data_IF_454817869402
#
_entry.id   IF_454817869402
#
_cell.length_a   1.000
_cell.length_b   1.000
_cell.length_c   1.000
_cell.angle_alpha   90.00
_cell.angle_beta   90.00
_cell.angle_gamma   90.00
#
_symmetry.space_group_name_H-M   'P 1'
#
loop_
_entity.id
_entity.type
_entity.pdbx_description
1 polymer ?
#
# COMPACT_ATOMS: atom_id res chain seq x y z
N UNK A 1 -35.54 21.55 -35.33
CA UNK A 1 -35.66 22.19 -34.06
C UNK A 1 -35.61 20.69 -33.48
N UNK A 2 -34.98 19.75 -32.99
CA UNK A 2 -33.38 20.12 -32.85
C UNK A 2 -32.59 18.64 -32.73
N UNK A 3 -31.52 18.44 -33.07
CA UNK A 3 -30.67 17.84 -32.80
C UNK A 3 -30.72 17.28 -31.17
N UNK A 4 -30.83 16.08 -30.67
CA UNK A 4 -30.39 15.22 -29.06
C UNK A 4 -29.24 15.22 -29.29
N UNK A 5 -28.06 16.25 -29.32
CA UNK A 5 -26.58 15.79 -28.83
C UNK A 5 -26.78 15.05 -27.41
N UNK A 6 -26.89 13.30 -27.20
CA UNK A 6 -26.38 13.01 -26.59
C UNK A 6 -25.00 12.77 -25.80
N UNK A 7 -25.00 14.06 -25.68
CA UNK A 7 -23.87 14.54 -24.39
C UNK A 7 -23.59 13.06 -23.55
N UNK A 8 -22.54 11.74 -23.89
CA UNK A 8 -22.07 11.29 -23.13
C UNK A 8 -21.76 11.68 -21.73
N UNK A 9 -22.54 11.84 -20.20
CA UNK A 9 -21.70 11.82 -19.49
C UNK A 9 -20.36 12.33 -18.96
N UNK A 10 -19.26 12.85 -18.86
CA UNK A 10 -17.66 12.57 -18.74
C UNK A 10 -18.07 11.66 -17.66
N UNK A 11 -17.24 10.39 -18.40
CA UNK A 11 -16.63 9.20 -17.32
C UNK A 11 -16.35 9.42 -15.92
N UNK A 12 -16.72 9.68 -14.73
CA UNK A 12 -16.19 9.97 -13.09
C UNK A 12 -14.84 9.66 -13.50
N UNK A 13 -13.53 10.18 -12.96
CA UNK A 13 -12.37 9.73 -13.16
C UNK A 13 -12.56 8.68 -11.80
N UNK A 14 -12.35 7.67 -11.97
CA UNK A 14 -12.24 6.57 -10.43
C UNK A 14 -11.21 7.17 -10.12
N UNK A 15 -11.16 7.79 -8.92
CA UNK A 15 -10.23 8.09 -8.29
C UNK A 15 -9.01 6.44 -7.73
N UNK A 16 -7.64 6.40 -7.73
CA UNK A 16 -7.04 5.24 -7.95
C UNK A 16 -7.52 4.66 -6.39
N UNK A 17 -7.96 3.66 -6.35
CA UNK A 17 -8.48 2.53 -5.03
C UNK A 17 -7.33 2.70 -3.96
N UNK A 18 -6.05 2.34 -4.16
CA UNK A 18 -4.78 1.79 -3.71
C UNK A 18 -4.17 3.09 -3.45
N UNK A 19 -4.67 4.24 -3.60
CA UNK A 19 -4.49 5.92 -2.70
C UNK A 19 -4.42 6.06 -1.21
N UNK A 20 -3.84 6.20 -0.61
CA UNK A 20 -3.87 6.43 0.93
C UNK A 20 -3.06 7.62 1.26
N UNK A 21 -4.33 9.17 0.90
CA UNK A 21 -3.84 10.06 1.17
C UNK A 21 -3.88 10.94 2.48
N UNK A 22 -3.41 11.26 2.90
CA UNK A 22 -2.14 11.66 4.33
C UNK A 22 -2.86 12.94 4.61
N UNK A 23 -3.45 13.25 5.17
CA UNK A 23 -3.96 14.99 5.69
C UNK A 23 -3.16 15.35 6.77
N UNK A 24 -1.72 16.62 6.92
CA UNK A 24 -1.48 16.20 7.90
C UNK A 24 -2.25 17.65 8.99
N UNK A 25 -2.85 18.45 8.14
CA UNK A 25 -4.10 19.57 9.10
C UNK A 25 -4.91 18.80 9.62
N UNK A 26 -5.72 17.67 9.53
CA UNK A 26 -6.50 16.62 9.96
C UNK A 26 -6.21 15.68 11.13
N UNK A 27 -4.44 16.20 11.53
CA UNK A 27 -3.64 15.62 12.10
C UNK A 27 -3.51 14.03 12.30
N UNK A 28 -3.40 14.05 10.61
CA UNK A 28 -3.17 12.25 9.71
C UNK A 28 -1.47 12.12 9.83
N UNK A 29 -1.16 11.16 9.86
CA UNK A 29 0.48 10.68 9.93
C UNK A 29 0.81 9.51 9.18
N UNK A 30 1.42 9.36 8.54
CA UNK A 30 1.72 7.94 8.46
C UNK A 30 2.10 7.08 9.52
N UNK A 31 1.86 5.87 9.57
CA UNK A 31 2.04 4.59 10.73
C UNK A 31 3.04 3.92 10.45
N UNK A 32 2.92 2.59 9.29
CA UNK A 32 3.97 1.74 9.35
C UNK A 32 3.39 1.44 7.78
N UNK A 33 4.38 0.60 6.97
CA UNK A 33 4.90 -0.15 5.98
C UNK A 33 4.95 -1.15 5.95
N UNK A 34 4.33 -2.08 4.94
CA UNK A 34 4.97 -3.34 4.82
C UNK A 34 5.00 -4.06 3.57
N UNK A 35 5.88 -4.60 3.12
CA UNK A 35 6.22 -5.26 1.60
C UNK A 35 6.10 -6.75 1.87
N UNK A 36 5.22 -7.45 1.15
CA UNK A 36 5.72 -9.29 1.66
C UNK A 36 5.57 -9.59 0.23
N UNK A 37 6.78 -10.57 -0.06
CA UNK A 37 7.30 -11.22 -1.05
C UNK A 37 6.89 -12.43 -0.92
N UNK A 38 6.95 -13.00 -2.39
CA UNK A 38 6.66 -14.36 -2.80
C UNK A 38 7.77 -15.32 -3.43
N UNK A 39 7.67 -16.18 -3.53
CA UNK A 39 8.92 -17.11 -4.11
C UNK A 39 8.73 -17.04 -5.75
N UNK A 40 7.44 -17.01 -5.99
CA UNK A 40 6.69 -16.98 -7.28
C UNK A 40 6.84 -15.68 -7.89
N UNK A 41 7.48 -14.54 -7.28
CA UNK A 41 7.26 -13.98 -7.40
C UNK A 41 6.63 -12.18 -7.16
N UNK A 42 5.44 -12.71 -6.84
CA UNK A 42 4.19 -11.99 -6.24
C UNK A 42 4.64 -11.09 -5.43
N UNK A 43 4.68 -9.44 -5.26
CA UNK A 43 4.68 -8.51 -3.99
C UNK A 43 3.14 -8.50 -3.61
N UNK A 44 3.50 -8.28 -2.27
CA UNK A 44 2.32 -7.59 -1.55
C UNK A 44 2.91 -6.11 -1.09
N UNK A 45 2.53 -4.85 -0.94
CA UNK A 45 2.31 -3.70 -0.63
C UNK A 45 1.53 -3.46 0.17
N UNK A 46 1.40 -2.99 1.57
CA UNK A 46 0.80 -2.24 2.43
C UNK A 46 1.35 -1.03 3.55
N UNK A 47 0.49 -0.05 3.33
CA UNK A 47 0.26 0.96 4.29
C UNK A 47 -0.33 1.40 4.77
N UNK A 48 -0.41 2.29 5.87
CA UNK A 48 -1.16 2.78 7.40
C UNK A 48 -0.56 4.03 7.23
N UNK A 49 -1.77 4.47 7.38
CA UNK A 49 -1.47 6.08 8.58
C UNK A 49 -2.74 6.27 9.53
N UNK A 50 -1.98 6.91 10.17
CA UNK A 50 -2.82 6.86 11.99
C UNK A 50 -3.77 8.27 11.90
N UNK A 51 -4.91 7.73 11.90
CA UNK A 51 -5.95 8.90 12.55
C UNK A 51 -5.72 9.76 13.34
N UNK A 52 -6.52 11.45 13.80
CA UNK A 52 -6.38 11.60 15.12
C UNK A 52 -7.17 11.12 15.97
N UNK A 53 -7.82 10.21 15.92
CA UNK A 53 -9.00 9.42 17.18
C UNK A 53 -7.40 7.88 17.33
N UNK A 54 -6.50 7.86 16.59
CA UNK A 54 -5.72 7.12 17.69
C UNK A 54 -5.65 5.59 16.37
N UNK A 55 -7.02 5.79 15.57
CA UNK A 55 -7.22 4.20 14.83
C UNK A 55 -6.39 4.50 13.30
N UNK A 56 -6.30 3.47 12.73
CA UNK A 56 -5.66 3.52 11.26
C UNK A 56 -6.37 3.24 10.29
N UNK A 57 -6.41 3.60 9.15
CA UNK A 57 -6.77 3.37 7.52
C UNK A 57 -5.04 2.68 7.46
N UNK A 58 -6.09 1.45 6.78
CA UNK A 58 -4.70 0.63 6.11
C UNK A 58 -5.28 -0.10 4.50
N UNK A 59 -4.34 0.08 3.98
CA UNK A 59 -4.23 0.07 2.26
C UNK A 59 -3.52 -1.31 2.02
N UNK A 60 -3.76 -2.27 1.47
CA UNK A 60 -3.25 -3.31 0.82
C UNK A 60 -3.47 -3.91 -0.47
N UNK A 61 -2.38 -4.47 -0.98
CA UNK A 61 -2.74 -4.64 -2.52
C UNK A 61 -1.46 -5.53 -3.38
N UNK A 62 -1.65 -6.62 -4.08
CA UNK A 62 -0.50 -6.84 -5.07
C UNK A 62 -0.23 -6.31 -6.04
N UNK A 63 0.96 -6.00 -6.20
CA UNK A 63 1.52 -5.24 -7.24
C UNK A 63 3.48 -5.79 -7.61
N UNK A 64 3.34 -5.74 -8.79
CA UNK A 64 4.98 -6.36 -9.30
C UNK A 64 5.40 -4.66 -9.17
N UNK A 65 6.92 -4.68 -8.41
CA UNK A 65 7.59 -3.54 -7.68
C UNK A 65 9.11 -3.44 -8.60
N UNK A 66 8.97 -2.74 -9.33
CA UNK A 66 9.93 -1.92 -10.63
C UNK A 66 10.86 -1.47 -9.88
N UNK A 67 12.01 -1.59 -10.07
CA UNK A 67 13.79 -1.20 -9.33
C UNK A 67 13.67 -0.07 -8.88
N UNK A 68 13.13 1.01 -9.30
CA UNK A 68 12.98 2.68 -8.60
C UNK A 68 11.47 2.31 -7.45
N UNK A 69 11.33 1.41 -6.87
CA UNK A 69 10.22 1.09 -6.00
C UNK A 69 8.29 1.57 -6.51
N UNK A 70 8.45 1.83 -7.47
CA UNK A 70 7.51 2.24 -7.95
C UNK A 70 6.38 0.47 -8.42
N UNK A 71 5.15 0.91 -7.82
CA UNK A 71 4.44 -0.17 -7.82
C UNK A 71 3.63 -0.34 -9.25
N UNK A 72 3.80 -1.46 -9.99
CA UNK A 72 2.83 -1.60 -11.02
C UNK A 72 1.44 -2.61 -11.18
N UNK A 73 0.66 -3.16 -12.13
CA UNK A 73 0.08 -3.80 -11.96
C UNK A 73 -0.81 -4.00 -10.40
N UNK A 74 -1.43 -2.95 -10.43
CA UNK A 74 -1.99 -2.96 -8.80
C UNK A 74 -3.43 -4.09 -9.19
N UNK A 75 -3.23 -4.80 -7.86
CA UNK A 75 -4.68 -5.82 -7.98
C UNK A 75 -5.24 -6.43 -6.60
N UNK A 76 -6.38 -6.93 -6.19
CA UNK A 76 -6.33 -7.13 -4.90
C UNK A 76 -6.71 -6.19 -3.88
N UNK A 77 -6.67 -5.34 -4.63
CA UNK A 77 -6.44 -3.93 -3.72
C UNK A 77 -8.11 -4.52 -2.44
N UNK A 78 -7.75 -3.98 -1.33
CA UNK A 78 -8.15 -3.96 0.27
C UNK A 78 -8.18 -2.48 0.86
N UNK A 79 -9.21 -1.97 1.13
CA UNK A 79 -8.65 -0.92 2.26
C UNK A 79 -9.92 -1.26 3.27
N UNK A 80 -8.97 -0.75 4.34
CA UNK A 80 -9.68 -1.10 5.95
C UNK A 80 -9.79 -0.15 6.71
N UNK A 81 -10.91 0.49 6.68
CA UNK A 81 -10.66 1.69 7.53
C UNK A 81 -10.98 1.93 9.56
N UNK A 82 -10.21 3.27 9.57
CA UNK A 82 -10.86 3.25 11.39
C UNK A 82 -10.78 1.52 11.93
N UNK A 83 -9.41 1.18 12.12
CA UNK A 83 -8.95 -0.35 12.65
C UNK A 83 -8.15 0.16 14.20
N UNK A 84 -8.10 -0.70 15.12
CA UNK A 84 -6.73 -0.22 15.89
C UNK A 84 -5.30 -0.59 15.59
N UNK A 85 -4.76 -0.04 15.81
CA UNK A 85 -3.03 -0.06 15.53
C UNK A 85 -2.80 -1.88 15.55
N UNK A 86 -3.67 -3.07 16.47
CA UNK A 86 -2.84 -3.94 16.51
C UNK A 86 -3.77 -4.72 15.12
N UNK A 87 -4.50 -4.13 14.46
CA UNK A 87 -4.88 -4.96 13.38
C UNK A 87 -3.73 -4.89 11.93
N UNK A 88 -2.96 -3.77 12.39
CA UNK A 88 -1.45 -3.93 11.55
C UNK A 88 -0.83 -5.05 10.97
N UNK A 89 -0.66 -5.70 12.18
CA UNK A 89 0.14 -7.18 11.98
C UNK A 89 -0.90 -8.18 11.76
N UNK A 90 -2.24 -8.06 12.44
CA UNK A 90 -2.70 -9.25 11.49
C UNK A 90 -3.24 -9.16 10.05
N UNK A 91 -2.81 -8.10 9.77
CA UNK A 91 -3.54 -8.41 8.01
C UNK A 91 -2.21 -8.66 7.68
N UNK A 92 -1.26 -8.32 7.96
CA UNK A 92 0.37 -8.80 7.62
C UNK A 92 -0.01 -10.46 7.72
N UNK A 93 0.11 -10.96 8.36
CA UNK A 93 -0.30 -12.10 8.89
C UNK A 93 -1.59 -12.96 7.73
N UNK A 94 -2.75 -12.17 7.76
CA UNK A 94 -3.93 -12.31 6.71
C UNK A 94 -3.58 -12.34 5.40
N UNK A 95 -2.58 -11.50 4.47
CA UNK A 95 -1.89 -11.38 3.66
C UNK A 95 -1.37 -12.78 2.97
N UNK A 96 0.19 -12.84 4.28
CA UNK A 96 0.80 -13.79 4.17
C UNK A 96 -0.40 -15.69 4.09
N UNK A 97 -1.29 -15.62 4.88
CA UNK A 97 -2.65 -16.84 5.35
C UNK A 97 -2.53 -17.07 3.19
N UNK A 98 -3.35 -15.79 3.35
CA UNK A 98 -3.94 -15.99 1.74
C UNK A 98 -3.20 -16.07 0.40
N UNK A 99 -1.80 -15.45 0.34
CA UNK A 99 -0.43 -16.19 -0.67
C UNK A 99 -0.39 -17.83 -0.53
N UNK A 100 -0.54 -17.98 1.03
CA UNK A 100 -0.47 -20.10 0.82
C UNK A 100 -1.52 -20.31 0.58
N UNK A 101 -2.31 -19.81 1.03
CA UNK A 101 -4.11 -20.62 0.04
C UNK A 101 -4.04 -20.69 -1.56
N UNK A 102 -3.63 -19.85 -2.19
CA UNK A 102 -3.66 -19.31 -3.58
C UNK A 102 -2.34 -20.10 -4.03
N UNK A 103 -1.49 -21.16 -3.12
CA UNK A 103 -0.18 -22.14 -3.42
C UNK A 103 1.29 -21.08 -3.48
N UNK A 104 1.37 -19.78 -3.57
CA UNK A 104 2.04 -19.62 -2.99
C UNK A 104 3.12 -19.20 -1.27
N UNK A 105 4.24 -19.53 -1.99
CA UNK A 105 4.96 -19.82 -0.45
C UNK A 105 5.97 -17.99 -0.05
N UNK A 106 5.47 -17.38 0.85
CA UNK A 106 6.46 -16.39 1.56
C UNK A 106 8.08 -16.15 1.64
N UNK A 107 8.37 -15.69 0.55
CA UNK A 107 10.11 -15.76 0.51
C UNK A 107 10.44 -14.67 1.62
N UNK A 108 10.03 -14.10 2.12
CA UNK A 108 10.12 -12.60 2.99
C UNK A 108 8.81 -11.26 3.25
N UNK A 109 9.09 -11.00 4.55
CA UNK A 109 8.28 -10.23 5.09
C UNK A 109 9.38 -8.87 5.50
N UNK A 110 8.91 -7.41 4.96
CA UNK A 110 10.04 -6.58 5.66
C UNK A 110 8.39 -5.50 6.21
N UNK A 111 9.24 -4.86 7.66
CA UNK A 111 7.85 -3.91 7.66
C UNK A 111 9.18 -2.44 8.04
N UNK A 112 8.22 -1.21 8.10
CA UNK A 112 8.96 -0.26 7.93
C UNK A 112 7.99 0.44 9.16
N UNK A 113 8.81 1.10 10.08
CA UNK A 113 7.60 2.03 11.20
C UNK A 113 8.09 3.46 10.77
N UNK A 114 7.20 3.68 10.32
CA UNK A 114 7.37 5.59 10.54
C UNK A 114 6.74 6.21 11.72
N UNK A 115 6.77 5.73 12.84
CA UNK A 115 5.80 6.75 13.84
C UNK A 115 7.42 7.18 14.94
N UNK A 116 8.31 6.74 14.47
CA UNK A 116 9.66 7.54 15.39
C UNK A 116 10.05 8.98 14.48
N UNK A 117 9.60 9.34 13.23
CA UNK A 117 9.62 10.14 12.63
C UNK A 117 9.06 11.60 12.76
N UNK A 118 10.31 12.56 13.09
CA UNK A 118 9.20 14.47 13.14
C UNK A 118 7.97 14.67 12.82
N UNK A 119 7.94 14.57 10.69
CA UNK A 119 6.71 14.81 10.78
C UNK A 119 6.65 14.23 8.95
N UNK A 120 5.41 14.74 8.40
CA UNK A 120 5.16 13.71 7.03
C UNK A 120 6.29 14.01 6.32
N UNK A 121 6.81 14.60 6.36
CA UNK A 121 7.84 15.19 4.94
C UNK A 121 8.63 13.85 5.04
N UNK A 122 9.53 13.76 6.16
CA UNK A 122 10.15 12.99 6.77
C UNK A 122 9.90 11.63 6.75
N UNK A 123 9.06 11.30 7.58
CA UNK A 123 7.86 9.62 6.89
C UNK A 123 7.96 9.36 5.32
N UNK A 124 7.47 10.18 4.53
CA UNK A 124 7.11 10.46 3.27
C UNK A 124 8.78 10.14 2.63
N UNK A 125 10.00 10.52 2.73
CA UNK A 125 10.93 10.89 2.54
C UNK A 125 11.61 9.10 2.39
N UNK A 126 11.52 8.86 3.70
CA UNK A 126 11.87 7.14 4.56
C UNK A 126 11.43 6.33 3.92
N UNK A 127 9.99 6.30 3.45
CA UNK A 127 9.02 5.25 2.61
C UNK A 127 9.60 5.31 1.48
N UNK A 128 10.15 6.27 0.78
CA UNK A 128 10.30 6.34 -0.47
C UNK A 128 11.58 5.63 -0.79
N UNK A 129 12.91 6.25 0.30
CA UNK A 129 13.89 5.35 0.61
C UNK A 129 14.07 3.99 0.79
N UNK A 130 13.51 3.67 1.61
CA UNK A 130 12.82 2.40 1.77
C UNK A 130 12.43 1.57 0.97
N UNK A 131 11.71 1.71 0.58
CA UNK A 131 10.72 1.13 -0.70
C UNK A 131 11.54 0.78 -2.23
N UNK A 132 12.57 1.90 -2.46
CA UNK A 132 13.65 1.46 -3.20
C UNK A 132 15.05 0.59 -2.98
N UNK A 133 14.67 0.43 -1.70
CA UNK A 133 15.90 -0.23 -1.02
C UNK A 133 15.38 -1.75 -1.08
N UNK A 134 14.29 -1.76 -0.81
CA UNK A 134 13.16 -3.46 -0.86
C UNK A 134 13.38 -4.02 -2.25
N UNK A 135 13.03 -2.96 -3.21
CA UNK A 135 12.52 -3.14 -4.79
C UNK A 135 14.00 -3.33 -5.22
N UNK A 136 15.14 -2.83 -4.87
CA UNK A 136 16.58 -3.32 -5.49
C UNK A 136 16.69 -4.88 -4.43
N UNK A 137 16.76 -4.78 -3.60
CA UNK A 137 16.68 -6.35 -2.77
C UNK A 137 15.93 -7.63 -3.74
N UNK A 138 14.01 -7.13 -3.89
CA UNK A 138 13.35 -8.00 -4.69
C UNK A 138 14.45 -8.51 -5.84
N UNK A 139 14.53 -7.30 -7.07
CA UNK A 139 15.02 -7.67 -8.35
C UNK A 139 16.35 -8.22 -8.12
N UNK A 140 17.51 -8.29 -7.52
CA UNK A 140 18.51 -9.05 -7.32
C UNK A 140 17.94 -10.20 -7.48
N UNK A 141 17.04 -10.83 -6.53
CA UNK A 141 17.18 -12.33 -6.16
C UNK A 141 16.67 -13.06 -7.14
N UNK A 142 15.76 -11.89 -8.62
CA UNK A 142 15.00 -12.52 -9.60
C UNK A 142 16.33 -12.85 -10.78
N UNK A 143 17.63 -12.63 -10.31
CA UNK A 143 18.38 -12.56 -11.56
C UNK A 143 19.32 -13.72 -11.67
#
# INVERSE_FOLDING_TARGET
MGEVDEAAAPARKIEDPSALNVDPDKGERLYKSAIIHTKQGTTYRMVAKMLPIGKLDIVHYACDLLPDGTPEGKRRVNRILAVLPQRFDSEIAYIQKVAKGNGEEVQAVWVHDLTGLPDLVAQANSLEEWTKKQAAEINKKTS
#
